data_IF_153327601187
#
_entry.id   IF_153327601187
#
_cell.length_a   1.000
_cell.length_b   1.000
_cell.length_c   1.000
_cell.angle_alpha   90.00
_cell.angle_beta   90.00
_cell.angle_gamma   90.00
#
_symmetry.space_group_name_H-M   'P 1'
#
loop_
_entity.id
_entity.type
_entity.pdbx_description
1 polymer ?
#
# COMPACT_ATOMS: atom_id res chain seq x y z
N UNK A 1 5.76 -23.40 -20.54
CA UNK A 1 5.79 -23.72 -19.39
C UNK A 1 5.69 -21.87 -19.01
N UNK A 2 4.44 -20.86 -18.38
CA UNK A 2 4.27 -20.01 -18.06
C UNK A 2 4.13 -20.01 -16.62
N UNK A 3 4.93 -19.59 -15.65
CA UNK A 3 4.77 -19.61 -14.50
C UNK A 3 4.85 -17.90 -13.43
N UNK A 4 4.24 -18.07 -12.44
CA UNK A 4 3.40 -16.76 -11.80
C UNK A 4 3.30 -17.14 -10.54
N UNK A 5 4.02 -16.51 -9.26
CA UNK A 5 3.11 -17.15 -8.16
C UNK A 5 4.50 -16.31 -6.92
N UNK A 6 4.11 -16.85 -5.98
CA UNK A 6 4.81 -16.49 -5.04
C UNK A 6 6.88 -16.98 -5.20
N UNK A 7 7.77 -16.76 -4.81
CA UNK A 7 9.07 -16.96 -5.18
C UNK A 7 9.29 -18.49 -4.76
N UNK A 8 8.43 -18.86 -3.49
CA UNK A 8 8.98 -20.39 -3.41
C UNK A 8 8.25 -21.15 -4.69
N UNK A 9 6.98 -20.70 -4.84
CA UNK A 9 6.31 -21.91 -5.89
C UNK A 9 7.44 -21.79 -7.11
N UNK A 10 7.39 -20.26 -7.96
CA UNK A 10 7.94 -20.10 -8.37
C UNK A 10 9.58 -21.33 -8.97
N UNK A 11 10.04 -20.76 -7.49
CA UNK A 11 11.36 -21.76 -7.64
C UNK A 11 11.23 -23.46 -7.27
N UNK A 12 10.13 -23.86 -6.97
CA UNK A 12 9.99 -25.41 -6.65
C UNK A 12 9.64 -25.84 -8.12
N UNK A 13 8.87 -25.09 -8.99
CA UNK A 13 7.89 -25.33 -10.25
C UNK A 13 9.49 -25.47 -11.11
N UNK A 14 10.45 -24.69 -11.26
CA UNK A 14 11.42 -24.49 -11.83
C UNK A 14 12.50 -25.40 -11.94
N UNK A 15 12.60 -26.20 -10.58
CA UNK A 15 13.66 -27.13 -10.13
C UNK A 15 13.05 -28.17 -10.58
N UNK A 16 11.46 -28.23 -10.25
CA UNK A 16 10.93 -29.93 -10.93
C UNK A 16 11.14 -30.14 -12.56
N UNK A 17 10.76 -28.80 -13.33
CA UNK A 17 11.11 -28.60 -15.01
C UNK A 17 12.65 -28.83 -15.10
N UNK A 18 13.23 -28.15 -14.44
CA UNK A 18 14.71 -28.75 -15.00
C UNK A 18 14.83 -30.46 -14.62
N UNK A 19 14.63 -30.64 -13.28
CA UNK A 19 14.97 -32.39 -12.89
C UNK A 19 14.50 -33.38 -14.02
N UNK A 20 12.99 -32.97 -14.58
CA UNK A 20 12.07 -33.60 -16.26
C UNK A 20 12.99 -32.81 -17.07
N UNK A 21 14.01 -32.52 -16.98
CA UNK A 21 14.76 -32.21 -18.72
C UNK A 21 14.36 -31.41 -19.53
N UNK A 22 13.14 -30.65 -18.58
CA UNK A 22 11.91 -29.92 -19.67
C UNK A 22 13.28 -28.87 -20.85
N UNK A 23 12.93 -28.30 -21.57
CA UNK A 23 13.69 -26.96 -22.50
C UNK A 23 13.16 -25.92 -22.03
N UNK A 24 14.35 -25.40 -21.10
CA UNK A 24 14.24 -24.56 -20.74
C UNK A 24 13.76 -22.92 -21.42
N UNK A 25 14.16 -23.16 -22.52
CA UNK A 25 14.19 -22.09 -23.73
C UNK A 25 12.60 -21.65 -23.74
N UNK A 26 11.17 -22.89 -23.14
CA UNK A 26 10.30 -22.90 -23.74
C UNK A 26 9.35 -22.20 -21.71
N UNK A 27 10.21 -22.16 -20.97
CA UNK A 27 10.20 -21.48 -19.73
C UNK A 27 9.99 -19.76 -19.81
N UNK A 28 8.85 -19.33 -18.75
CA UNK A 28 9.22 -17.91 -18.49
C UNK A 28 8.58 -17.89 -17.28
N UNK A 29 8.88 -16.70 -16.51
CA UNK A 29 8.06 -16.13 -15.63
C UNK A 29 7.92 -15.13 -15.09
N UNK A 30 6.81 -14.52 -14.22
CA UNK A 30 6.78 -13.38 -13.95
C UNK A 30 6.61 -13.30 -12.72
N UNK A 31 7.61 -12.37 -11.78
CA UNK A 31 7.44 -11.99 -10.72
C UNK A 31 7.10 -10.94 -10.20
N UNK A 32 6.25 -10.42 -9.16
CA UNK A 32 5.57 -9.17 -8.39
C UNK A 32 6.16 -8.81 -7.60
N UNK A 33 7.26 -8.83 -7.48
CA UNK A 33 8.45 -8.17 -6.93
C UNK A 33 8.34 -9.03 -5.26
N UNK A 34 8.97 -9.00 -3.93
CA UNK A 34 9.35 -9.46 -3.15
C UNK A 34 8.06 -9.40 -2.27
N UNK A 35 7.76 -10.52 -1.56
CA UNK A 35 6.57 -10.76 -0.66
C UNK A 35 6.97 -10.36 0.48
N UNK A 36 6.06 -9.12 1.23
CA UNK A 36 6.26 -8.79 2.45
C UNK A 36 6.48 -10.00 3.45
N UNK A 37 7.93 -9.55 4.31
CA UNK A 37 7.69 -10.13 5.09
C UNK A 37 6.70 -10.24 6.52
N UNK A 38 5.95 -11.75 6.86
CA UNK A 38 4.62 -11.73 7.49
C UNK A 38 5.07 -10.80 8.95
N UNK A 39 4.52 -9.63 9.21
CA UNK A 39 4.68 -9.02 10.47
C UNK A 39 3.75 -9.82 11.40
N UNK A 40 4.66 -10.01 12.87
CA UNK A 40 3.87 -10.86 13.42
C UNK A 40 2.45 -10.18 13.72
N UNK A 41 1.50 -11.22 14.32
CA UNK A 41 -0.39 -10.77 14.44
C UNK A 41 -0.15 -9.87 15.51
N UNK A 42 -0.39 -8.31 14.98
CA UNK A 42 -1.10 -7.31 16.45
C UNK A 42 -2.02 -7.99 17.05
N UNK A 43 -1.76 -8.22 18.46
CA UNK A 43 -2.66 -9.00 19.51
C UNK A 43 -3.82 -8.28 19.42
N UNK A 44 -4.92 -8.95 19.05
CA UNK A 44 -6.70 -8.21 19.20
C UNK A 44 -6.40 -7.65 21.04
N UNK A 45 -6.90 -6.57 20.83
CA UNK A 45 -7.60 -5.52 21.92
C UNK A 45 -9.06 -5.75 21.76
N UNK A 46 -9.64 -6.11 22.48
CA UNK A 46 -11.54 -6.15 22.88
C UNK A 46 -12.17 -4.11 23.21
N UNK A 47 -12.94 -4.15 23.17
CA UNK A 47 -13.07 -2.87 23.02
C UNK A 47 -13.63 -2.56 24.29
N UNK A 48 -13.29 -1.22 24.88
CA UNK A 48 -13.86 -0.40 26.14
C UNK A 48 -14.50 0.37 26.16
N UNK A 49 -15.40 1.16 26.45
CA UNK A 49 -16.30 2.16 26.22
C UNK A 49 -15.77 3.82 26.33
N UNK A 50 -16.78 4.85 26.10
CA UNK A 50 -15.99 5.69 25.07
C UNK A 50 -15.77 6.92 26.49
N UNK A 51 -14.59 7.29 26.33
CA UNK A 51 -14.19 8.87 27.11
C UNK A 51 -14.20 9.55 26.15
N UNK A 52 -15.23 11.29 26.77
CA UNK A 52 -15.17 12.43 26.07
C UNK A 52 -14.22 13.32 26.71
N UNK A 53 -13.51 14.40 25.77
CA UNK A 53 -13.27 15.68 26.32
C UNK A 53 -11.39 15.63 27.04
N UNK A 54 -10.69 15.98 26.64
CA UNK A 54 -10.33 17.80 25.55
C UNK A 54 -9.07 17.76 25.03
N UNK A 55 -9.01 19.20 24.82
CA UNK A 55 -7.91 18.92 23.30
C UNK A 55 -6.61 19.06 23.49
N UNK A 56 -5.36 18.27 23.88
CA UNK A 56 -4.15 18.53 23.86
C UNK A 56 -3.85 17.17 23.16
N UNK A 57 -4.11 17.18 21.44
CA UNK A 57 -2.95 15.84 21.04
C UNK A 57 -2.75 16.70 19.35
N UNK A 58 -1.89 16.55 19.27
CA UNK A 58 -1.24 16.33 17.69
C UNK A 58 -2.33 16.38 16.87
N UNK A 59 -3.17 16.40 16.18
CA UNK A 59 -4.35 15.86 15.74
C UNK A 59 -3.98 14.90 13.83
N UNK A 60 -3.86 13.96 13.92
CA UNK A 60 -3.54 13.19 13.15
C UNK A 60 -4.67 12.77 12.51
N UNK A 61 -4.96 13.91 11.30
CA UNK A 61 -6.18 13.84 10.13
C UNK A 61 -5.58 13.86 9.05
N UNK A 62 -6.49 12.89 8.34
CA UNK A 62 -6.37 12.65 6.54
C UNK A 62 -7.25 13.46 5.79
N UNK A 63 -6.92 14.61 4.94
CA UNK A 63 -8.41 15.38 3.96
C UNK A 63 -8.12 14.68 2.79
N UNK A 64 -9.34 14.94 2.06
CA UNK A 64 -9.59 14.46 1.20
C UNK A 64 -10.34 16.15 0.19
N UNK A 65 -9.00 16.82 -0.56
CA UNK A 65 -9.42 18.18 -1.01
C UNK A 65 -10.69 18.16 -2.15
N UNK A 66 -10.68 17.40 -2.75
CA UNK A 66 -11.31 17.14 -4.33
C UNK A 66 -12.91 16.50 -3.49
N UNK A 67 -13.05 16.00 -2.23
CA UNK A 67 -13.87 14.98 -2.12
C UNK A 67 -14.59 16.01 -1.02
N UNK A 68 -14.12 16.58 -0.12
CA UNK A 68 -13.86 18.15 0.86
C UNK A 68 -14.34 16.93 2.10
N UNK A 69 -13.71 15.55 2.31
CA UNK A 69 -13.81 14.84 3.17
C UNK A 69 -12.58 14.84 4.54
N UNK A 70 -12.94 14.51 5.23
CA UNK A 70 -12.16 14.38 6.36
C UNK A 70 -12.02 13.31 7.55
N UNK A 71 -10.83 12.80 7.82
CA UNK A 71 -11.22 11.56 9.12
C UNK A 71 -9.85 11.33 9.78
N UNK A 72 -9.78 11.14 11.30
CA UNK A 72 -9.15 11.06 12.25
C UNK A 72 -8.19 9.25 11.85
N UNK A 73 -6.88 9.50 11.95
CA UNK A 73 -6.41 8.02 12.06
C UNK A 73 -4.86 7.95 12.74
N UNK A 74 -4.65 7.00 13.02
CA UNK A 74 -3.67 6.49 13.80
C UNK A 74 -2.22 6.30 13.26
N UNK A 75 -2.36 6.52 11.63
CA UNK A 75 -0.95 5.69 10.90
C UNK A 75 -1.37 4.25 10.50
N UNK A 76 -1.82 3.35 11.49
CA UNK A 76 -1.97 2.22 10.93
C UNK A 76 -2.56 1.57 9.71
N UNK A 77 -3.42 2.59 8.97
CA UNK A 77 -4.07 2.00 7.82
C UNK A 77 -3.27 2.95 6.87
N UNK A 78 -3.69 2.85 4.95
CA UNK A 78 -3.14 3.62 4.55
C UNK A 78 -4.06 4.26 3.78
N UNK A 79 -3.51 5.56 2.99
CA UNK A 79 -4.51 6.33 2.48
C UNK A 79 -5.54 5.71 1.89
N UNK A 80 -5.32 4.67 1.02
CA UNK A 80 -6.43 3.95 0.00
C UNK A 80 -7.82 3.46 1.24
N UNK A 81 -7.14 3.05 2.17
CA UNK A 81 -8.47 2.42 3.13
C UNK A 81 -9.05 3.20 3.58
N UNK A 82 -8.53 4.39 4.14
CA UNK A 82 -9.23 5.55 4.72
C UNK A 82 -10.16 6.45 3.38
N UNK A 83 -9.50 6.71 2.39
CA UNK A 83 -10.36 7.00 1.70
C UNK A 83 -11.84 6.20 1.21
N UNK A 84 -11.71 4.82 1.44
CA UNK A 84 -12.41 3.81 0.83
C UNK A 84 -13.99 3.58 2.22
N UNK A 85 -13.07 3.60 3.31
CA UNK A 85 -13.88 4.03 4.46
C UNK A 85 -15.44 5.41 4.33
N UNK A 86 -14.08 6.56 3.65
CA UNK A 86 -15.26 7.71 3.67
C UNK A 86 -15.77 7.58 2.30
N UNK A 87 -15.86 6.51 1.46
CA UNK A 87 -16.19 6.38 0.31
C UNK A 87 -15.91 7.50 -1.26
N UNK A 88 -14.90 7.72 -0.47
CA UNK A 88 -13.70 8.78 -1.62
C UNK A 88 -13.07 7.65 -3.10
N UNK A 89 -13.48 7.92 -3.92
CA UNK A 89 -13.26 6.82 -5.20
C UNK A 89 -11.52 7.21 -5.69
N UNK A 90 -11.15 6.23 -5.05
CA UNK A 90 -9.54 6.25 -6.15
C UNK A 90 -9.05 5.17 -6.74
N UNK A 91 -9.05 5.68 -7.82
CA UNK A 91 -8.18 4.09 -8.92
C UNK A 91 -7.07 3.33 -7.68
N UNK A 92 -7.38 1.89 -8.11
CA UNK A 92 -6.86 1.10 -7.70
C UNK A 92 -6.73 -0.09 -8.36
N UNK A 93 -5.39 -1.22 -8.25
CA UNK A 93 -5.25 -2.28 -8.87
C UNK A 93 -4.80 -2.95 -7.81
N UNK A 94 -3.35 -3.41 -8.20
CA UNK A 94 -2.54 -4.21 -7.58
C UNK A 94 -2.24 -4.10 -5.97
N UNK A 95 -2.77 -3.28 -5.13
CA UNK A 95 -2.50 -2.68 -3.64
C UNK A 95 -1.41 -2.90 -3.14
N UNK A 96 0.17 -3.16 -4.14
CA UNK A 96 1.18 -3.23 -3.34
C UNK A 96 2.53 -2.84 -3.94
N UNK A 97 1.82 -1.22 -4.43
CA UNK A 97 2.68 -0.60 -5.18
C UNK A 97 3.70 -0.77 -5.87
N UNK A 98 2.91 -1.84 -7.00
CA UNK A 98 3.75 -2.13 -8.49
C UNK A 98 3.12 -1.46 -9.63
N UNK A 99 1.54 -1.34 -9.60
CA UNK A 99 1.48 -0.80 -11.22
C UNK A 99 0.98 0.56 -11.28
N UNK A 100 0.97 1.63 -10.27
CA UNK A 100 1.05 3.01 -10.01
C UNK A 100 -0.61 3.40 -10.39
N UNK A 101 -1.73 2.67 -10.46
CA UNK A 101 -2.82 2.95 -10.02
C UNK A 101 -3.58 3.60 -9.81
N UNK A 102 -3.08 3.77 -8.08
CA UNK A 102 -3.34 4.43 -6.55
C UNK A 102 -2.58 5.44 -6.75
N UNK A 103 -1.98 6.15 -7.81
CA UNK A 103 -1.00 7.38 -7.74
C UNK A 103 -2.00 8.77 -7.61
N UNK A 104 -1.80 9.37 -6.53
CA UNK A 104 -2.24 10.53 -5.99
C UNK A 104 -1.28 12.01 -5.94
N UNK A 105 -1.34 13.09 -5.71
CA UNK A 105 -0.71 14.05 -5.30
C UNK A 105 -0.93 14.56 -3.45
N UNK A 106 -0.33 14.43 -3.22
CA UNK A 106 0.12 14.92 -1.66
C UNK A 106 0.23 16.92 -2.10
N UNK A 107 -0.65 17.31 -1.07
CA UNK A 107 -0.65 18.75 -1.27
C UNK A 107 0.48 19.14 -0.34
N UNK A 108 -0.13 18.26 0.98
CA UNK A 108 0.18 19.12 2.77
C UNK A 108 0.45 17.38 3.08
N UNK A 109 1.50 17.48 3.81
CA UNK A 109 1.53 16.56 5.69
C UNK A 109 2.94 15.43 4.60
N UNK A 110 3.25 14.81 5.43
CA UNK A 110 3.92 13.30 5.27
C UNK A 110 2.92 12.20 5.14
N UNK A 111 4.06 11.13 4.63
CA UNK A 111 3.71 9.89 4.40
C UNK A 111 4.74 8.79 4.28
N UNK A 112 4.52 7.82 5.05
CA UNK A 112 5.67 6.63 5.54
C UNK A 112 5.38 5.66 4.56
N UNK A 113 6.13 4.71 3.93
CA UNK A 113 5.80 4.03 3.27
C UNK A 113 6.25 2.04 4.02
N UNK A 114 5.76 1.41 4.22
CA UNK A 114 6.48 0.11 4.86
C UNK A 114 6.85 -0.80 3.37
N UNK A 115 6.73 -0.46 2.58
CA UNK A 115 7.78 -1.33 1.48
C UNK A 115 7.35 -0.04 0.58
N UNK A 116 8.92 -0.05 -0.28
CA UNK A 116 9.04 1.24 -1.31
C UNK A 116 8.39 0.99 -2.68
N UNK A 117 7.73 1.72 -3.26
CA UNK A 117 7.01 1.84 -4.05
C UNK A 117 7.69 1.50 -5.58
N UNK A 118 7.56 0.53 -6.27
CA UNK A 118 8.19 0.16 -7.31
C UNK A 118 7.67 1.36 -8.32
N UNK A 119 6.29 1.24 -8.50
CA UNK A 119 5.71 2.28 -9.43
C UNK A 119 5.69 3.73 -9.58
N UNK A 120 6.42 4.38 -8.40
CA UNK A 120 6.98 5.86 -7.40
C UNK A 120 8.02 6.22 -8.34
N UNK A 121 7.95 6.93 -9.68
CA UNK A 121 9.55 7.17 -9.85
C UNK A 121 9.94 8.48 -8.93
N UNK A 122 10.94 8.85 -9.25
CA UNK A 122 11.57 10.08 -9.02
C UNK A 122 10.92 11.31 -9.27
N UNK A 123 10.75 11.61 -10.39
CA UNK A 123 9.89 12.58 -10.53
C UNK A 123 8.25 12.85 -10.17
N UNK A 124 8.18 11.37 -9.77
CA UNK A 124 6.80 11.82 -9.31
C UNK A 124 6.84 12.28 -7.70
N UNK A 125 7.90 11.84 -6.90
CA UNK A 125 8.57 12.40 -6.11
C UNK A 125 8.45 13.77 -5.75
N UNK A 126 9.18 13.99 -6.36
CA UNK A 126 9.45 15.68 -6.84
C UNK A 126 8.24 16.44 -6.58
N UNK A 127 7.16 15.63 -7.73
CA UNK A 127 6.09 16.07 -8.00
C UNK A 127 4.89 16.44 -6.63
N UNK A 128 5.68 15.51 -5.76
CA UNK A 128 4.83 15.30 -4.73
C UNK A 128 3.68 14.17 -4.52
N UNK A 129 3.71 13.15 -5.71
CA UNK A 129 2.84 12.10 -5.75
C UNK A 129 3.57 11.17 -4.79
N UNK A 130 1.90 10.52 -4.53
CA UNK A 130 1.89 9.15 -3.29
C UNK A 130 1.49 7.91 -3.95
N UNK A 131 2.03 6.84 -4.00
CA UNK A 131 0.87 5.39 -3.90
C UNK A 131 -0.02 5.11 -2.79
N UNK A 132 -1.34 5.85 -2.82
CA UNK A 132 -2.25 5.89 -2.12
C UNK A 132 -2.35 4.40 -1.41
N UNK A 133 -2.24 3.42 -1.76
CA UNK A 133 -2.56 2.26 -1.23
C UNK A 133 -1.15 1.22 -0.98
N UNK A 134 -0.25 2.17 -0.66
CA UNK A 134 1.06 1.69 0.57
C UNK A 134 1.82 2.70 1.19
N UNK A 135 0.95 4.00 1.00
CA UNK A 135 1.48 5.50 2.04
C UNK A 135 0.61 5.40 3.26
N UNK A 136 1.17 5.06 4.06
CA UNK A 136 0.50 5.75 5.49
C UNK A 136 0.75 7.15 5.78
N UNK A 137 -0.54 7.85 6.24
CA UNK A 137 -0.29 9.23 6.70
C UNK A 137 0.50 9.64 8.22
N UNK A 138 1.34 10.43 8.08
CA UNK A 138 1.85 10.74 9.33
C UNK A 138 1.64 11.89 9.85
N UNK A 139 0.90 12.01 11.17
CA UNK A 139 0.13 13.68 11.57
C UNK A 139 -1.09 13.99 10.76
N UNK A 140 -0.54 15.47 10.08
CA UNK A 140 -1.78 16.27 9.07
C UNK A 140 -1.34 15.57 7.80
N UNK A 141 -2.08 15.04 7.13
CA UNK A 141 -1.98 14.94 5.73
C UNK A 141 -3.13 15.15 4.72
N UNK A 142 -2.67 16.13 3.72
CA UNK A 142 -4.14 16.25 2.63
C UNK A 142 -3.26 15.39 1.49
N UNK A 143 -4.90 15.11 0.56
CA UNK A 143 -4.80 13.97 -0.80
C UNK A 143 -5.70 14.87 -1.75
N UNK A 144 -5.07 14.90 -2.92
CA UNK A 144 -6.11 15.52 -3.99
C UNK A 144 -6.51 14.15 -4.72
N UNK A 145 -8.08 13.99 -3.81
CA UNK A 145 -8.98 12.80 -3.87
C UNK A 145 -10.15 13.37 -3.46
#
# INVERSE_FOLDING_TARGET
VYVCGSEGFMQASKSLLETLSFPMQNYAQESFGAAPKPKPPAAKASPEPPQVSTPSSTSSTLLFSSAGKQTEHDGSESVLELAEQLGVKIRSGCRQGVCGACKKRKLEGEVRYNIEPDALEPSDRDAGCILTCVAFPVGKVVVEA
#
